data_IF_393013162131
#
_entry.id   IF_393013162131
#
_cell.length_a   1.000
_cell.length_b   1.000
_cell.length_c   1.000
_cell.angle_alpha   90.00
_cell.angle_beta   90.00
_cell.angle_gamma   90.00
#
_symmetry.space_group_name_H-M   'P 1'
#
loop_
_entity.id
_entity.type
_entity.pdbx_description
1 polymer ?
#
# COMPACT_ATOMS: atom_id res chain seq x y z
N UNK A 1 -10.78 -1.27 0.18
CA UNK A 1 -10.47 0.22 0.55
C UNK A 1 -10.81 0.97 -0.64
N UNK A 2 -10.81 2.20 -0.98
CA UNK A 2 -11.21 2.33 -1.94
C UNK A 2 -10.21 4.39 -1.89
N UNK A 3 -9.79 4.82 -2.98
CA UNK A 3 -8.72 5.92 -2.92
C UNK A 3 -8.63 6.68 -3.99
N UNK A 4 -9.05 7.69 -3.56
CA UNK A 4 -8.91 8.94 -5.24
C UNK A 4 -7.72 9.04 -5.37
N UNK A 5 -7.33 8.56 -6.69
CA UNK A 5 -6.16 9.06 -7.46
C UNK A 5 -6.29 10.05 -8.82
N UNK A 6 -5.82 10.83 -8.27
CA UNK A 6 -6.01 12.42 -9.03
C UNK A 6 -6.48 12.99 -10.64
N UNK A 7 -7.26 12.10 -11.22
CA UNK A 7 -7.14 11.65 -12.39
C UNK A 7 -9.06 11.37 -12.65
N UNK A 8 -9.65 11.61 -11.56
CA UNK A 8 -11.78 11.41 -11.25
C UNK A 8 -11.41 9.85 -11.67
N UNK A 9 -10.49 9.00 -11.33
CA UNK A 9 -10.77 7.94 -10.93
C UNK A 9 -10.52 7.02 -9.16
N UNK A 10 -10.97 6.35 -9.29
CA UNK A 10 -11.04 5.47 -7.71
C UNK A 10 -10.01 4.19 -8.31
N UNK A 11 -9.46 4.05 -6.97
CA UNK A 11 -8.77 2.87 -6.56
C UNK A 11 -9.14 2.12 -6.02
N UNK A 12 -9.64 0.38 -6.17
CA UNK A 12 -10.26 -0.17 -5.45
C UNK A 12 -9.05 -1.32 -5.13
N UNK A 13 -8.94 -1.17 -3.70
CA UNK A 13 -8.02 -2.20 -2.98
C UNK A 13 -8.44 -3.51 -2.27
N UNK A 14 -8.70 -4.04 -3.15
CA UNK A 14 -9.31 -5.72 -2.71
C UNK A 14 -7.92 -6.67 -1.84
N UNK A 15 -8.38 -6.76 -0.55
CA UNK A 15 -7.20 -7.55 0.40
C UNK A 15 -7.85 -8.76 1.06
N UNK A 16 -6.78 -10.06 0.99
CA UNK A 16 -6.74 -11.66 1.60
C UNK A 16 -6.03 -11.80 2.20
N UNK A 17 -6.37 -12.17 3.63
CA UNK A 17 -5.85 -12.48 4.85
C UNK A 17 -4.60 -11.47 5.05
N UNK A 18 -4.45 -10.23 4.98
CA UNK A 18 -3.65 -9.20 5.20
C UNK A 18 -4.86 -8.19 6.12
N UNK A 19 -4.81 -8.20 7.63
CA UNK A 19 -5.66 -7.38 7.97
C UNK A 19 -4.94 -6.24 8.55
N UNK A 20 -3.91 -5.65 8.21
CA UNK A 20 -3.49 -4.38 8.23
C UNK A 20 -3.18 -3.61 7.17
N UNK A 21 -3.54 -2.03 7.25
CA UNK A 21 -3.03 -1.60 6.28
C UNK A 21 -2.02 -0.38 6.60
N UNK A 22 -1.07 -0.05 6.18
CA UNK A 22 0.17 1.18 6.14
C UNK A 22 -0.18 2.48 5.08
N UNK A 23 -0.54 3.22 5.57
CA UNK A 23 -0.84 4.42 4.61
C UNK A 23 0.46 5.32 5.16
N UNK A 24 0.77 5.39 3.56
CA UNK A 24 2.26 6.25 3.98
C UNK A 24 2.21 6.99 2.16
N UNK A 25 3.44 8.39 3.17
CA UNK A 25 4.19 9.16 2.04
C UNK A 25 5.09 9.60 2.75
N UNK A 26 6.30 9.87 2.17
CA UNK A 26 7.60 10.73 2.62
C UNK A 26 7.58 11.76 3.09
N UNK A 27 6.67 13.04 2.61
CA UNK A 27 6.83 13.78 2.58
C UNK A 27 7.86 14.69 1.84
N UNK A 28 8.17 16.03 2.22
CA UNK A 28 9.63 16.80 1.70
C UNK A 28 10.58 16.63 2.24
N UNK A 29 10.60 16.72 3.69
CA UNK A 29 11.89 16.20 4.31
C UNK A 29 12.47 14.98 4.20
N UNK A 30 11.41 13.91 4.36
CA UNK A 30 12.35 12.50 3.44
C UNK A 30 12.48 12.36 2.47
N UNK A 31 11.32 13.00 1.51
CA UNK A 31 12.09 12.71 0.06
C UNK A 31 13.27 13.56 -0.51
N UNK A 32 13.49 14.24 0.10
CA UNK A 32 14.38 14.91 -0.07
C UNK A 32 15.96 14.35 0.36
N UNK A 33 15.90 12.80 0.98
CA UNK A 33 16.73 12.27 1.55
C UNK A 33 17.15 10.49 0.77
N UNK A 34 16.22 10.77 0.24
CA UNK A 34 16.00 9.26 -0.65
C UNK A 34 16.01 9.48 -2.10
N UNK A 35 18.10 8.94 -2.42
CA UNK A 35 18.10 9.18 -3.02
C UNK A 35 17.59 7.83 -4.80
N UNK A 36 16.39 7.61 -4.36
CA UNK A 36 16.09 6.89 -5.23
C UNK A 36 14.72 7.64 -5.82
N UNK A 37 14.05 8.98 -4.84
CA UNK A 37 13.24 9.79 -5.49
C UNK A 37 13.29 11.20 -5.66
N UNK A 38 12.69 11.45 -6.48
CA UNK A 38 12.83 13.12 -6.49
C UNK A 38 12.16 14.00 -5.33
N UNK A 39 12.84 15.23 -5.32
CA UNK A 39 12.19 15.83 -4.31
C UNK A 39 10.40 16.58 -4.13
N UNK A 40 10.12 16.71 -5.46
CA UNK A 40 8.52 16.83 -5.35
C UNK A 40 7.81 15.61 -5.98
N UNK A 41 8.28 14.65 -6.43
CA UNK A 41 7.54 13.18 -6.44
C UNK A 41 6.97 12.34 -5.64
N UNK A 42 7.00 12.86 -4.32
CA UNK A 42 5.99 12.75 -3.24
C UNK A 42 4.75 13.37 -3.05
N UNK A 43 4.30 14.26 -3.79
CA UNK A 43 3.19 14.70 -4.25
C UNK A 43 1.99 14.27 -5.14
N UNK A 44 2.96 13.42 -5.46
CA UNK A 44 2.43 12.60 -6.57
C UNK A 44 2.21 11.05 -6.79
N UNK A 45 2.46 10.55 -5.56
CA UNK A 45 2.07 9.29 -5.11
C UNK A 45 1.71 9.60 -3.79
N UNK A 46 0.74 8.09 -3.15
CA UNK A 46 0.23 7.65 -1.94
C UNK A 46 0.98 5.72 -1.78
N UNK A 47 1.56 5.64 -0.81
CA UNK A 47 1.94 4.22 -0.21
C UNK A 47 0.55 3.79 0.51
N UNK A 48 -0.27 2.68 -0.46
CA UNK A 48 -1.34 1.77 0.75
C UNK A 48 -1.04 0.15 0.31
N UNK A 49 -0.28 -0.31 1.48
CA UNK A 49 0.30 -1.53 1.60
C UNK A 49 -0.96 -2.34 2.29
N UNK A 50 -1.12 -2.98 2.05
CA UNK A 50 -2.02 -4.08 2.56
C UNK A 50 -0.84 -5.14 3.14
N UNK A 51 -0.99 -5.32 4.70
CA UNK A 51 -0.20 -6.49 5.43
C UNK A 51 -0.54 -7.03 6.27
N UNK A 52 0.33 -7.85 6.73
CA UNK A 52 -0.18 -8.55 8.04
C UNK A 52 1.31 -8.39 8.78
N UNK A 53 1.30 -6.97 9.44
CA UNK A 53 2.28 -6.75 10.56
C UNK A 53 2.33 -6.23 11.79
N UNK A 54 1.10 -5.89 12.47
CA UNK A 54 0.92 -5.88 13.85
C UNK A 54 1.49 -7.14 14.95
N UNK A 55 0.95 -8.01 13.94
CA UNK A 55 0.99 -9.27 14.52
C UNK A 55 2.02 -10.40 13.60
N UNK A 56 3.07 -11.40 13.86
CA UNK A 56 3.50 -12.44 13.00
C UNK A 56 2.56 -13.84 12.40
N UNK A 57 2.31 -14.17 11.58
CA UNK A 57 1.88 -15.27 11.45
C UNK A 57 2.53 -16.06 11.81
N UNK A 58 2.18 -17.13 12.63
CA UNK A 58 2.98 -18.30 13.00
C UNK A 58 2.95 -19.53 12.20
N UNK A 59 3.89 -20.23 11.35
CA UNK A 59 3.22 -21.47 10.99
C UNK A 59 4.06 -22.48 10.97
N UNK A 60 3.39 -23.55 11.84
CA UNK A 60 3.96 -25.16 12.13
C UNK A 60 4.52 -26.00 10.70
N UNK A 61 5.31 -26.56 11.03
CA UNK A 61 5.94 -27.74 10.02
C UNK A 61 4.66 -28.23 9.38
N UNK A 62 4.65 -28.14 7.62
CA UNK A 62 3.84 -28.35 6.78
C UNK A 62 2.70 -27.16 6.23
N UNK A 63 2.80 -26.39 7.29
CA UNK A 63 1.85 -25.33 7.26
C UNK A 63 2.30 -24.12 5.79
N UNK A 64 0.88 -23.25 4.88
CA UNK A 64 1.05 -22.70 4.36
C UNK A 64 0.54 -21.13 4.78
N UNK A 65 0.78 -20.08 4.38
CA UNK A 65 0.32 -18.72 4.68
C UNK A 65 0.12 -18.77 3.28
N UNK A 66 -1.31 -17.84 2.83
CA UNK A 66 -1.40 -17.46 1.77
C UNK A 66 -2.36 -15.90 1.48
N UNK A 67 -1.65 -14.86 1.31
CA UNK A 67 -2.48 -14.04 1.29
C UNK A 67 -2.51 -12.90 -0.19
N UNK A 68 -3.10 -12.40 -0.83
CA UNK A 68 -3.35 -11.58 -1.89
C UNK A 68 -4.17 -9.99 -1.83
N UNK A 69 -3.95 -9.50 -2.61
CA UNK A 69 -4.51 -8.03 -2.75
C UNK A 69 -4.50 -7.88 -3.94
N UNK A 70 -5.12 -7.31 -4.78
CA UNK A 70 -6.09 -6.83 -5.43
C UNK A 70 -5.96 -5.39 -5.98
N UNK A 71 -5.54 -4.88 -7.11
CA UNK A 71 -5.64 -3.19 -7.39
C UNK A 71 -6.61 -3.21 -8.66
N UNK A 72 -7.99 -2.59 -8.62
CA UNK A 72 -9.07 -2.15 -9.79
C UNK A 72 -8.82 -0.77 -10.02
N UNK A 73 -8.46 0.10 -11.10
CA UNK A 73 -8.67 1.04 -10.97
C UNK A 73 -10.80 1.34 -11.66
N UNK A 74 -11.06 2.18 -10.86
CA UNK A 74 -12.71 1.92 -11.19
C UNK A 74 -12.91 3.70 -11.71
N UNK A 75 -13.84 3.62 -12.62
CA UNK A 75 -13.99 5.28 -12.71
C UNK A 75 -14.79 5.73 -12.22
N UNK A 76 -15.00 6.94 -11.52
CA UNK A 76 -15.80 7.91 -10.22
C UNK A 76 -17.41 8.00 -10.99
#
# INVERSE_FOLDING_TARGET
MLTEVGTGKTLKIEKENLPDTVVWNPWAKMAAKLEDLDVNEYMHMLCVEPGHVVQPVLLEPSQHFRAACTFTACDG
#
